data_IF_018025559263
#
_entry.id   IF_018025559263
#
_cell.length_a   1.000
_cell.length_b   1.000
_cell.length_c   1.000
_cell.angle_alpha   90.00
_cell.angle_beta   90.00
_cell.angle_gamma   90.00
#
_symmetry.space_group_name_H-M   'P 1'
#
loop_
_entity.id
_entity.type
_entity.pdbx_description
1 polymer ?
#
# COMPACT_ATOMS: atom_id res chain seq x y z
N UNK A 1 -37.38 6.60 37.73
CA UNK A 1 -37.22 5.31 38.72
C UNK A 1 -36.53 3.87 37.38
N UNK A 2 -35.36 3.79 37.77
CA UNK A 2 -34.72 2.85 39.31
C UNK A 2 -35.24 1.71 38.43
N UNK A 3 -34.44 0.64 37.99
CA UNK A 3 -34.22 -0.01 39.49
C UNK A 3 -32.46 -0.43 38.82
N UNK A 4 -31.73 0.09 39.68
CA UNK A 4 -30.10 -0.70 39.78
C UNK A 4 -30.55 -1.84 40.83
N UNK A 5 -29.24 -2.25 41.14
CA UNK A 5 -28.99 -3.14 41.92
C UNK A 5 -29.62 -4.46 41.80
N UNK A 6 -28.79 -5.86 41.32
CA UNK A 6 -28.30 -6.59 42.31
C UNK A 6 -26.74 -7.04 41.44
N UNK A 7 -25.69 -6.64 41.53
CA UNK A 7 -24.58 -7.30 42.30
C UNK A 7 -24.37 -8.47 43.00
N UNK A 8 -23.49 -9.41 42.29
CA UNK A 8 -22.58 -10.14 43.27
C UNK A 8 -21.86 -11.19 42.97
N UNK A 9 -20.79 -11.21 42.42
CA UNK A 9 -19.56 -11.85 42.89
C UNK A 9 -19.42 -13.51 42.34
N UNK A 10 -18.19 -13.68 41.95
CA UNK A 10 -17.21 -14.66 42.32
C UNK A 10 -16.10 -14.66 41.01
N UNK A 11 -14.81 -14.12 41.46
CA UNK A 11 -13.64 -14.67 42.15
C UNK A 11 -13.09 -16.03 41.27
N UNK A 12 -12.28 -15.75 40.58
CA UNK A 12 -11.69 -16.61 40.25
C UNK A 12 -9.97 -15.78 39.70
N UNK A 13 -9.36 -15.39 41.30
CA UNK A 13 -7.76 -14.99 40.66
C UNK A 13 -6.94 -15.96 40.45
N UNK A 14 -5.64 -16.12 40.25
CA UNK A 14 -4.51 -17.00 39.84
C UNK A 14 -3.74 -16.98 38.58
N UNK A 15 -2.72 -16.84 38.17
CA UNK A 15 -1.30 -16.35 39.04
C UNK A 15 -0.10 -15.69 38.00
N UNK A 16 0.14 -15.07 38.95
CA UNK A 16 1.24 -14.23 38.79
C UNK A 16 2.69 -15.43 38.76
N UNK A 17 3.28 -15.74 37.22
CA UNK A 17 4.43 -16.11 37.15
C UNK A 17 5.54 -15.28 36.64
N UNK A 18 6.04 -14.66 38.01
CA UNK A 18 7.48 -14.17 37.64
C UNK A 18 8.49 -15.15 37.98
N UNK A 19 9.35 -15.35 36.41
CA UNK A 19 10.80 -15.81 36.16
C UNK A 19 11.77 -14.92 35.74
N UNK A 20 12.39 -14.29 36.59
CA UNK A 20 14.05 -13.38 35.84
C UNK A 20 14.77 -14.65 35.04
N UNK A 21 15.81 -13.85 34.49
CA UNK A 21 17.27 -14.21 34.13
C UNK A 21 17.76 -14.90 32.66
N UNK A 22 18.01 -13.86 31.88
CA UNK A 22 19.26 -14.07 30.61
C UNK A 22 19.76 -15.14 30.49
N UNK A 23 19.97 -15.29 28.92
CA UNK A 23 21.70 -15.02 28.62
C UNK A 23 21.44 -15.16 26.88
N UNK A 24 22.38 -14.15 26.51
CA UNK A 24 23.00 -14.18 25.31
C UNK A 24 22.86 -14.66 24.44
N UNK A 25 22.44 -14.58 22.48
CA UNK A 25 23.42 -14.79 21.49
C UNK A 25 22.48 -14.83 20.34
N UNK A 26 22.80 -14.00 19.34
CA UNK A 26 22.11 -14.18 17.97
C UNK A 26 22.69 -14.98 17.27
N UNK A 27 21.53 -16.05 16.85
CA UNK A 27 22.43 -16.31 15.60
C UNK A 27 21.26 -16.61 14.68
N UNK A 28 21.36 -16.87 13.60
CA UNK A 28 20.99 -16.60 11.81
C UNK A 28 20.45 -18.18 12.02
N UNK A 29 19.60 -18.50 11.26
CA UNK A 29 19.33 -19.13 9.93
C UNK A 29 17.76 -19.82 9.61
N UNK A 30 17.74 -20.48 8.42
CA UNK A 30 17.76 -19.82 7.04
C UNK A 30 16.40 -20.75 6.05
N UNK A 31 15.53 -19.98 6.06
CA UNK A 31 14.67 -20.40 4.91
C UNK A 31 14.56 -19.24 3.39
N UNK A 32 14.96 -20.08 2.55
CA UNK A 32 15.43 -20.02 1.31
C UNK A 32 13.87 -20.64 0.80
N UNK A 33 13.02 -20.31 0.32
CA UNK A 33 12.29 -20.76 -0.82
C UNK A 33 12.33 -19.97 -1.92
N UNK A 34 12.39 -20.51 -3.13
CA UNK A 34 12.96 -20.02 -4.09
C UNK A 34 11.19 -20.24 -4.85
N UNK A 35 11.37 -18.95 -5.19
CA UNK A 35 10.35 -18.54 -6.51
C UNK A 35 11.36 -17.84 -7.53
N UNK A 36 10.86 -18.26 -9.24
CA UNK A 36 11.85 -17.97 -9.99
C UNK A 36 12.17 -16.85 -10.73
N UNK A 37 13.17 -16.96 -11.30
CA UNK A 37 13.72 -15.57 -12.34
C UNK A 37 12.58 -14.71 -13.05
N UNK A 38 12.34 -13.88 -12.73
CA UNK A 38 12.03 -13.01 -13.78
C UNK A 38 12.79 -12.20 -15.05
N UNK A 39 12.70 -13.06 -15.48
CA UNK A 39 13.71 -12.57 -17.35
C UNK A 39 13.48 -10.97 -17.33
N UNK A 40 14.49 -10.71 -17.53
CA UNK A 40 14.85 -9.33 -18.32
C UNK A 40 13.46 -8.61 -19.34
N UNK A 41 13.04 -7.75 -18.96
CA UNK A 41 12.40 -6.55 -20.02
C UNK A 41 13.14 -5.26 -19.91
N UNK A 42 14.07 -5.19 -21.05
CA UNK A 42 15.07 -4.26 -21.26
C UNK A 42 13.96 -2.86 -21.20
N UNK A 43 13.69 -2.35 -19.97
CA UNK A 43 12.84 -0.90 -20.39
C UNK A 43 13.62 0.06 -19.09
N UNK A 44 14.26 0.75 -19.33
CA UNK A 44 14.61 1.92 -18.99
C UNK A 44 14.70 2.40 -17.58
N UNK A 45 16.27 2.02 -16.77
CA UNK A 45 16.70 2.58 -15.33
C UNK A 45 15.61 4.21 -15.29
N UNK A 46 14.86 3.69 -14.68
CA UNK A 46 13.80 4.72 -13.75
C UNK A 46 14.49 4.49 -12.02
N UNK A 47 14.86 5.98 -11.83
CA UNK A 47 15.62 5.71 -10.56
C UNK A 47 14.77 5.39 -9.24
N UNK A 48 15.47 4.64 -8.78
CA UNK A 48 14.73 3.63 -7.34
C UNK A 48 14.28 4.32 -6.54
N UNK A 49 13.08 4.87 -6.35
CA UNK A 49 12.68 5.33 -5.04
C UNK A 49 10.89 5.81 -5.18
N UNK A 50 10.62 4.97 -4.26
CA UNK A 50 9.04 4.41 -4.34
C UNK A 50 8.38 3.43 -5.21
N UNK A 51 7.89 2.48 -4.57
CA UNK A 51 7.51 1.52 -5.05
C UNK A 51 5.78 1.91 -5.61
N UNK A 52 5.70 2.21 -7.18
CA UNK A 52 4.91 2.80 -7.56
C UNK A 52 3.49 1.97 -7.25
N UNK A 53 3.72 0.54 -7.42
CA UNK A 53 2.50 -0.60 -6.94
C UNK A 53 2.34 -0.41 -5.71
N UNK A 54 2.87 -0.46 -4.65
CA UNK A 54 2.68 -0.15 -3.25
C UNK A 54 1.80 1.30 -3.01
N UNK A 55 2.54 2.05 -3.48
CA UNK A 55 1.63 3.28 -3.42
C UNK A 55 0.36 3.59 -3.99
N UNK A 56 0.10 3.02 -5.72
CA UNK A 56 -1.66 2.36 -5.84
C UNK A 56 -1.71 1.54 -5.45
N UNK A 57 -1.52 0.39 -4.85
CA UNK A 57 -2.33 -0.27 -3.50
C UNK A 57 -3.43 0.40 -2.33
N UNK A 58 -2.09 1.37 -2.26
CA UNK A 58 -2.60 1.90 -0.59
C UNK A 58 -3.82 2.89 -0.97
N UNK A 59 -4.05 3.44 -2.33
CA UNK A 59 -4.18 4.69 -2.29
C UNK A 59 -5.31 5.01 -3.42
N UNK A 60 -5.42 4.19 -4.53
CA UNK A 60 -6.29 3.81 -5.94
C UNK A 60 -6.70 2.64 -5.99
N UNK A 61 -6.90 1.63 -5.64
CA UNK A 61 -7.45 0.44 -5.68
C UNK A 61 -9.07 0.76 -5.78
N UNK A 62 -9.41 1.30 -4.60
CA UNK A 62 -10.94 1.34 -4.09
C UNK A 62 -11.54 1.85 -5.54
N UNK A 63 -10.92 2.71 -6.07
CA UNK A 63 -11.36 3.63 -7.43
C UNK A 63 -11.44 2.69 -8.51
N UNK A 64 -10.01 1.95 -8.88
CA UNK A 64 -9.28 1.49 -10.28
C UNK A 64 -9.04 0.71 -10.19
N UNK A 65 -9.43 -0.36 -9.05
CA UNK A 65 -9.27 -2.12 -9.11
C UNK A 65 -8.31 -2.39 -8.89
N UNK A 66 -7.71 -3.37 -8.40
CA UNK A 66 -6.62 -3.77 -7.99
C UNK A 66 -5.61 -4.12 -8.69
N UNK A 67 -5.89 -4.53 -10.47
CA UNK A 67 -5.60 -5.07 -11.47
C UNK A 67 -5.87 -3.81 -12.65
N UNK A 68 -6.12 -2.34 -12.28
CA UNK A 68 -6.39 -1.52 -12.95
C UNK A 68 -7.73 -1.10 -13.95
N UNK A 69 -8.36 -2.38 -13.52
CA UNK A 69 -9.82 -2.47 -14.22
C UNK A 69 -10.39 -1.68 -14.37
N UNK A 70 -10.65 -0.93 -13.45
CA UNK A 70 -11.99 0.42 -13.06
C UNK A 70 -12.91 -0.33 -12.07
N UNK A 71 -12.91 0.66 -11.33
CA UNK A 71 -14.49 0.27 -10.50
C UNK A 71 -15.30 1.45 -10.47
N UNK A 72 -15.05 2.85 -9.53
CA UNK A 72 -15.82 3.61 -9.44
C UNK A 72 -15.12 4.28 -10.44
N UNK A 73 -14.04 4.67 -10.49
CA UNK A 73 -13.06 5.51 -11.44
C UNK A 73 -12.75 4.38 -12.94
N UNK A 74 -12.69 5.00 -14.01
CA UNK A 74 -12.21 4.27 -15.19
C UNK A 74 -11.05 3.31 -14.90
N UNK A 75 -11.09 2.51 -15.86
CA UNK A 75 -9.43 1.24 -15.95
C UNK A 75 -8.76 2.44 -16.26
N UNK A 76 -7.36 1.89 -16.05
CA UNK A 76 -5.94 2.17 -15.99
C UNK A 76 -4.96 1.42 -16.69
N UNK A 77 -5.66 0.36 -17.10
CA UNK A 77 -4.92 -0.44 -17.91
C UNK A 77 -4.45 -0.32 -19.56
N UNK A 78 -4.61 0.69 -20.02
CA UNK A 78 -3.93 1.28 -20.79
C UNK A 78 -3.98 3.03 -20.93
N UNK A 79 -3.96 3.18 -19.70
CA UNK A 79 -3.79 4.58 -19.75
C UNK A 79 -2.65 5.12 -20.16
N UNK A 80 -1.88 4.95 -20.23
CA UNK A 80 0.21 5.19 -21.23
C UNK A 80 -0.58 5.25 -22.42
N UNK A 81 -1.47 4.43 -23.28
CA UNK A 81 -1.81 5.09 -24.36
C UNK A 81 -2.93 6.17 -24.54
N UNK A 82 -3.04 6.75 -23.71
CA UNK A 82 -4.34 7.92 -23.35
C UNK A 82 -3.96 9.37 -23.40
N UNK A 83 -2.79 8.89 -21.84
CA UNK A 83 -2.39 10.45 -21.58
C UNK A 83 -0.94 10.33 -21.00
N UNK A 84 -0.26 11.31 -21.35
CA UNK A 84 1.46 11.42 -21.18
C UNK A 84 1.68 11.35 -19.83
N UNK A 85 3.18 10.96 -19.54
CA UNK A 85 3.58 11.19 -18.19
C UNK A 85 2.77 12.51 -17.37
N UNK A 86 3.61 13.21 -17.71
CA UNK A 86 3.23 14.42 -17.43
C UNK A 86 1.56 15.19 -17.34
N UNK A 87 0.18 14.61 -17.89
CA UNK A 87 -0.39 14.21 -17.70
C UNK A 87 -1.52 13.73 -16.62
N UNK A 88 -0.32 12.91 -16.60
CA UNK A 88 -0.45 11.46 -15.18
C UNK A 88 -0.02 12.35 -14.17
N UNK A 89 0.61 12.76 -13.89
CA UNK A 89 1.35 13.52 -12.82
C UNK A 89 0.36 14.94 -12.51
N UNK A 90 -0.18 15.41 -13.39
CA UNK A 90 -1.24 16.58 -12.72
C UNK A 90 -2.18 16.51 -12.57
N UNK A 91 -2.69 14.80 -13.48
CA UNK A 91 -4.07 14.41 -13.27
C UNK A 91 -4.18 13.87 -11.45
N UNK A 92 -3.10 12.81 -11.27
CA UNK A 92 -2.67 12.70 -9.90
C UNK A 92 -2.27 13.64 -8.94
N UNK A 93 -1.98 14.54 -8.76
CA UNK A 93 -1.55 16.09 -8.12
C UNK A 93 -3.05 16.73 -8.00
N UNK A 94 -3.51 16.94 -8.97
CA UNK A 94 -4.67 17.94 -8.76
C UNK A 94 -6.20 17.15 -8.96
N UNK A 95 -6.40 15.33 -9.09
CA UNK A 95 -7.48 14.83 -8.55
C UNK A 95 -7.91 15.62 -10.40
N UNK A 96 -9.29 14.40 -10.38
CA UNK A 96 -9.83 15.18 -11.72
C UNK A 96 -11.71 14.42 -11.94
N UNK A 97 -12.56 15.19 -11.47
CA UNK A 97 -13.56 14.70 -11.26
C UNK A 97 -13.98 14.41 -9.77
N UNK A 98 -14.80 13.02 -9.79
CA UNK A 98 -14.79 12.52 -8.15
C UNK A 98 -13.34 11.95 -7.79
N UNK A 99 -12.44 11.71 -8.76
CA UNK A 99 -10.82 11.25 -8.42
C UNK A 99 -10.35 12.42 -7.11
N UNK A 100 -10.12 12.59 -6.17
CA UNK A 100 -9.56 13.81 -5.39
C UNK A 100 -8.40 14.34 -5.56
N UNK A 101 -7.68 15.46 -5.04
CA UNK A 101 -6.51 15.54 -5.12
C UNK A 101 -5.48 14.88 -4.50
N UNK A 102 -4.23 14.57 -4.52
CA UNK A 102 -2.90 13.91 -4.01
C UNK A 102 -1.90 14.88 -3.56
N UNK A 103 -2.16 16.28 -3.91
CA UNK A 103 -0.94 17.17 -3.08
C UNK A 103 -1.35 17.24 -1.97
N UNK A 104 0.10 17.14 -1.50
CA UNK A 104 0.33 17.13 -0.06
C UNK A 104 -0.23 16.01 0.44
N UNK A 105 -0.82 14.73 -0.03
CA UNK A 105 -0.90 13.69 0.47
C UNK A 105 0.12 12.52 0.00
N UNK A 106 0.88 12.94 -1.27
CA UNK A 106 1.77 11.84 -1.80
C UNK A 106 2.76 12.95 -2.01
N UNK A 107 3.79 12.57 -1.85
CA UNK A 107 5.18 13.16 -2.06
C UNK A 107 5.37 13.82 -3.56
N UNK A 108 5.95 14.57 -3.99
CA UNK A 108 6.46 14.87 -5.67
C UNK A 108 7.05 13.30 -6.47
N UNK A 109 7.68 12.86 -5.43
CA UNK A 109 8.81 11.69 -5.81
C UNK A 109 7.81 10.80 -5.96
N UNK A 110 6.79 10.29 -4.84
CA UNK A 110 5.76 9.21 -4.91
C UNK A 110 4.74 9.80 -6.48
N UNK A 111 4.37 10.70 -6.63
CA UNK A 111 3.16 11.25 -7.12
C UNK A 111 4.12 10.51 -8.89
N UNK A 112 5.25 11.24 -9.55
CA UNK A 112 6.27 10.75 -10.55
C UNK A 112 6.37 9.35 -10.86
N UNK A 113 6.49 8.78 -9.61
CA UNK A 113 6.77 7.19 -9.65
C UNK A 113 5.39 6.59 -9.90
N UNK A 114 4.38 6.72 -9.90
CA UNK A 114 3.08 6.31 -10.18
C UNK A 114 3.01 6.57 -11.67
N UNK A 115 2.92 7.78 -12.12
CA UNK A 115 3.22 8.21 -13.54
C UNK A 115 3.63 7.90 -14.44
N UNK A 116 4.81 7.41 -13.95
CA UNK A 116 6.01 6.93 -14.77
C UNK A 116 5.45 5.60 -15.19
N UNK A 117 5.26 5.12 -14.22
CA UNK A 117 4.56 3.01 -13.83
C UNK A 117 3.32 3.05 -14.77
N UNK A 118 2.35 4.37 -14.69
CA UNK A 118 1.48 4.31 -15.67
C UNK A 118 1.08 4.52 -16.98
N UNK A 119 2.28 5.51 -16.70
CA UNK A 119 2.54 5.85 -18.93
C UNK A 119 3.22 4.71 -19.40
N UNK A 120 3.24 3.43 -18.49
CA UNK A 120 4.06 2.59 -19.54
C UNK A 120 2.68 1.36 -19.47
N UNK A 121 1.41 1.71 -19.48
CA UNK A 121 0.30 0.86 -19.03
C UNK A 121 -0.33 1.04 -20.68
N UNK A 122 -0.18 0.48 -21.46
CA UNK A 122 -0.70 0.80 -23.00
C UNK A 122 -1.52 -0.17 -23.49
#
# INVERSE_FOLDING_TARGET
MNTKIVVLTLLLASSLTACSKSNTTPSASPTTSTAPTSSANTGTTTPASADAQTIFKANCVACHGANLEGLVGPSLQKVGGKLSKDQLVATITNGKGAMPSFKGKLSDTDINALATWLADKK
#
